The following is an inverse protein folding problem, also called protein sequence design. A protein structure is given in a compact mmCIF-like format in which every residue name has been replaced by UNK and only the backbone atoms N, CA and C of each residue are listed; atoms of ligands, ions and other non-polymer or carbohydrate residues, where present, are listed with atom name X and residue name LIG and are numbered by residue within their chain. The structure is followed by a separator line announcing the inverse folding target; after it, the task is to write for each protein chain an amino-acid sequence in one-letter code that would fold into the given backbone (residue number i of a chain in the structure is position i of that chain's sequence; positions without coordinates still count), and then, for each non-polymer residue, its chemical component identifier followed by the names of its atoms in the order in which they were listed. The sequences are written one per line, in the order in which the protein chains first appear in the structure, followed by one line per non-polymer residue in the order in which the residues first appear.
data_IF_611562208172
#
_entry.id   IF_611562208172
#
_cell.length_a   1.000
_cell.length_b   1.000
_cell.length_c   1.000
_cell.angle_alpha   90.00
_cell.angle_beta   90.00
_cell.angle_gamma   90.00
#
_symmetry.space_group_name_H-M   'P 1'
#
loop_
_entity.id
_entity.type
_entity.pdbx_description
1 polymer ?
#
# COMPACT_ATOMS: atom_id res chain seq x y z
N UNK A 1 13.86 16.05 0.99
CA UNK A 1 13.34 16.88 0.89
C UNK A 1 14.05 17.22 -0.73
N UNK A 2 13.68 17.64 -1.83
CA UNK A 2 13.64 17.73 -2.72
C UNK A 2 13.30 19.08 -3.50
N UNK A 3 14.16 20.25 -3.55
CA UNK A 3 13.60 21.72 -4.20
C UNK A 3 13.58 22.10 -5.60
N UNK A 4 12.36 22.60 -5.73
CA UNK A 4 12.54 21.93 -7.25
C UNK A 4 12.47 23.87 -7.26
N UNK A 5 13.58 24.30 -8.12
CA UNK A 5 13.44 25.90 -8.45
C UNK A 5 12.66 26.45 -9.41
N UNK A 6 11.53 27.04 -9.70
CA UNK A 6 10.11 27.51 -10.98
C UNK A 6 10.44 28.83 -11.17
N UNK A 7 11.09 28.99 -12.19
CA UNK A 7 10.92 30.79 -12.64
C UNK A 7 10.01 31.17 -13.30
N UNK A 8 9.02 32.25 -12.56
CA UNK A 8 7.96 32.91 -12.96
C UNK A 8 8.46 33.37 -14.70
N UNK A 9 7.11 33.70 -15.14
CA UNK A 9 7.06 34.20 -16.33
C UNK A 9 8.20 35.20 -16.62
N UNK A 10 8.70 35.97 -15.60
CA UNK A 10 9.36 37.01 -15.44
C UNK A 10 10.57 36.85 -15.43
N UNK A 11 11.10 35.51 -14.71
CA UNK A 11 12.60 34.77 -15.01
C UNK A 11 13.11 34.95 -13.17
N UNK A 12 11.86 35.47 -12.18
CA UNK A 12 12.58 35.68 -11.11
C UNK A 12 12.33 33.95 -10.55
N UNK A 13 13.44 33.66 -9.32
CA UNK A 13 13.46 32.00 -9.10
C UNK A 13 12.35 32.35 -7.86
N UNK A 14 11.81 31.42 -7.46
CA UNK A 14 10.47 31.03 -6.24
C UNK A 14 11.11 29.63 -6.08
N UNK A 15 11.11 30.03 -4.95
CA UNK A 15 11.39 28.44 -4.18
C UNK A 15 10.23 27.82 -4.07
N UNK A 16 9.44 26.84 -4.25
CA UNK A 16 8.09 25.85 -3.89
C UNK A 16 8.27 25.00 -2.72
N UNK A 17 8.16 25.82 -1.77
CA UNK A 17 8.51 24.63 -0.41
C UNK A 17 7.35 23.90 -0.83
N UNK A 18 7.64 22.84 -1.59
CA UNK A 18 6.32 21.69 -1.24
C UNK A 18 6.65 20.80 0.43
N UNK A 19 5.80 21.02 0.91
CA UNK A 19 5.80 20.68 2.60
C UNK A 19 4.72 19.15 2.31
N UNK A 20 5.04 18.34 2.19
CA UNK A 20 4.21 17.18 1.57
C UNK A 20 3.36 16.49 3.31
N UNK A 21 2.76 16.62 3.83
CA UNK A 21 2.07 16.03 5.09
C UNK A 21 1.15 15.00 4.72
N UNK A 22 2.02 13.36 4.75
CA UNK A 22 1.46 12.75 4.46
C UNK A 22 0.51 12.16 5.74
N UNK A 23 -0.80 11.89 6.05
CA UNK A 23 -1.80 11.77 6.47
C UNK A 23 -2.23 10.59 6.20
N UNK A 24 -1.99 9.23 6.57
CA UNK A 24 -2.76 8.34 6.46
C UNK A 24 -4.30 8.21 6.39
N UNK A 25 -5.10 8.18 5.24
CA UNK A 25 -6.23 9.14 5.51
C UNK A 25 -7.11 7.71 5.57
N UNK A 26 -6.70 6.14 5.76
CA UNK A 26 -7.46 5.18 6.42
C UNK A 26 -6.54 3.97 6.10
N UNK A 27 -7.05 3.40 7.16
CA UNK A 27 -6.75 2.25 7.39
C UNK A 27 -6.89 0.60 6.75
N UNK A 28 -7.05 -0.21 6.53
CA UNK A 28 -7.11 -1.57 6.70
C UNK A 28 -6.05 -2.27 7.13
N UNK A 29 -7.17 -3.59 7.70
CA UNK A 29 -6.40 -4.62 8.69
C UNK A 29 -6.82 -6.22 7.58
N UNK A 30 -5.92 -6.78 7.81
CA UNK A 30 -6.23 -8.10 6.78
C UNK A 30 -6.11 -9.29 8.59
N UNK A 31 -6.72 -10.28 8.58
CA UNK A 31 -6.67 -11.22 9.28
C UNK A 31 -6.61 -12.83 8.37
N UNK A 32 -5.92 -13.56 8.88
CA UNK A 32 -5.94 -14.91 7.97
C UNK A 32 -5.76 -15.99 8.68
N UNK A 33 -6.03 -17.52 8.30
CA UNK A 33 -5.39 -18.44 8.31
C UNK A 33 -4.34 -19.27 7.44
N UNK A 34 -3.54 -19.65 7.54
CA UNK A 34 -2.93 -20.60 6.65
C UNK A 34 -2.75 -22.08 7.23
N UNK A 35 -2.69 -23.06 6.26
CA UNK A 35 -2.46 -24.48 6.53
C UNK A 35 -1.95 -25.15 5.10
N UNK A 36 -0.67 -25.98 5.26
CA UNK A 36 -0.15 -26.51 4.38
C UNK A 36 -0.62 -27.89 5.01
N UNK A 37 -0.35 -28.26 3.72
CA UNK A 37 -1.13 -29.83 3.56
C UNK A 37 -0.48 -30.53 3.23
N UNK A 38 0.69 -30.46 2.34
CA UNK A 38 2.02 -31.05 2.11
C UNK A 38 2.94 -30.24 1.92
N UNK A 39 4.04 -30.89 1.58
CA UNK A 39 5.65 -30.23 1.08
C UNK A 39 4.92 -29.31 -0.51
N UNK A 40 4.28 -29.50 -0.90
CA UNK A 40 4.01 -28.75 -2.35
C UNK A 40 2.84 -28.10 -2.52
N UNK A 41 1.54 -28.02 -1.82
CA UNK A 41 0.37 -27.61 -1.38
C UNK A 41 -0.31 -27.04 -0.02
N UNK A 42 -0.38 -25.91 -0.32
CA UNK A 42 -0.28 -24.54 0.87
C UNK A 42 -1.70 -23.85 0.43
N UNK A 43 -2.73 -23.36 1.97
CA UNK A 43 -4.23 -23.28 1.43
C UNK A 43 -3.88 -21.63 2.13
N UNK A 44 -5.06 -20.67 2.03
CA UNK A 44 -5.41 -19.81 2.96
C UNK A 44 -6.25 -18.89 2.77
N UNK A 45 -6.82 -18.64 3.80
CA UNK A 45 -8.02 -17.56 3.82
C UNK A 45 -7.63 -16.10 5.21
N UNK A 46 -8.08 -15.53 4.44
CA UNK A 46 -8.11 -14.07 4.51
C UNK A 46 -9.19 -13.21 4.61
N UNK A 47 -9.60 -12.60 5.55
CA UNK A 47 -10.74 -11.81 5.85
C UNK A 47 -10.04 -10.42 5.87
N UNK A 48 -10.15 -9.20 4.75
CA UNK A 48 -9.86 -8.05 5.36
C UNK A 48 -10.92 -7.36 5.91
N UNK A 49 -10.53 -5.86 6.67
CA UNK A 49 -11.24 -5.39 7.68
C UNK A 49 -11.29 -3.65 7.24
N UNK A 50 -11.80 -2.75 7.03
CA UNK A 50 -11.16 -0.92 7.28
C UNK A 50 -12.72 -0.92 6.32
N UNK A 51 -11.80 -0.32 4.86
CA UNK A 51 -12.71 0.68 3.75
C UNK A 51 -13.67 -0.30 3.13
N UNK A 52 -12.56 -1.85 2.88
CA UNK A 52 -13.34 -3.04 2.29
C UNK A 52 -13.33 -3.86 2.18
N UNK A 53 -14.47 -4.83 2.53
CA UNK A 53 -14.39 -5.84 3.50
C UNK A 53 -14.28 -7.08 2.53
N UNK A 54 -13.15 -7.66 2.40
CA UNK A 54 -12.84 -8.71 1.33
C UNK A 54 -12.83 -10.12 2.57
N UNK A 55 -13.65 -10.93 1.36
CA UNK A 55 -12.56 -12.33 1.82
C UNK A 55 -12.10 -13.21 0.58
N UNK A 56 -10.92 -13.74 1.00
CA UNK A 56 -10.04 -14.60 0.03
C UNK A 56 -9.51 -16.04 0.39
N UNK A 57 -9.67 -16.40 -0.31
CA UNK A 57 -9.09 -17.61 -0.56
C UNK A 57 -8.24 -18.40 -1.79
N UNK A 58 -6.91 -18.70 -1.06
CA UNK A 58 -5.38 -19.06 -1.66
C UNK A 58 -5.39 -20.20 -1.77
N UNK A 59 -5.19 -20.77 -2.90
CA UNK A 59 -4.72 -22.01 -2.95
C UNK A 59 -3.50 -22.05 -3.71
N UNK A 60 -2.12 -22.48 -2.62
CA UNK A 60 -0.81 -22.14 -3.23
C UNK A 60 -0.16 -24.12 -3.96
N UNK A 61 0.70 -23.99 -4.87
CA UNK A 61 1.75 -24.66 -5.04
C UNK A 61 3.10 -24.67 -4.72
N UNK A 62 3.44 -25.16 -4.43
CA UNK A 62 5.61 -25.16 -4.48
C UNK A 62 6.27 -26.20 -5.34
N UNK A 63 6.51 -26.23 -5.99
CA UNK A 63 7.65 -27.00 -7.29
C UNK A 63 8.76 -27.50 -6.46
#
# INVERSE_FOLDING_TARGET
SGFIELNDKSGNPHKLNYNVNFEPIKWNAIVGIYKGFSNHWEMSFQAGFGQRTSLTAILGYRF
#
